data_IF_096686780541
#
_entry.id   IF_096686780541
#
_cell.length_a   1.000
_cell.length_b   1.000
_cell.length_c   1.000
_cell.angle_alpha   90.00
_cell.angle_beta   90.00
_cell.angle_gamma   90.00
#
_symmetry.space_group_name_H-M   'P 1'
#
loop_
_entity.id
_entity.type
_entity.pdbx_description
1 polymer ?
#
# COMPACT_ATOMS: atom_id res chain seq x y z
N UNK A 1 1.05 8.27 20.42
CA UNK A 1 1.18 6.95 19.54
C UNK A 1 2.05 7.01 18.57
N UNK A 2 3.17 6.30 18.50
CA UNK A 2 4.17 6.58 17.35
C UNK A 2 3.92 6.07 16.06
N UNK A 3 3.83 6.50 15.03
CA UNK A 3 3.27 5.65 13.93
C UNK A 3 4.74 5.18 13.19
N UNK A 4 4.74 4.03 12.31
CA UNK A 4 5.51 4.00 11.84
C UNK A 4 5.24 3.75 10.30
N UNK A 5 5.54 4.35 9.49
CA UNK A 5 5.47 3.98 8.19
C UNK A 5 6.33 3.12 7.52
N UNK A 6 5.76 1.81 6.67
CA UNK A 6 6.42 1.52 5.74
C UNK A 6 6.18 1.62 3.99
N UNK A 7 7.37 2.13 3.57
CA UNK A 7 7.02 2.11 2.06
C UNK A 7 8.07 1.57 1.20
N UNK A 8 8.29 1.62 -0.23
CA UNK A 8 9.09 0.95 -0.66
C UNK A 8 10.14 2.94 -0.76
N UNK A 9 11.33 2.35 -1.74
CA UNK A 9 12.79 3.31 -1.42
C UNK A 9 12.80 4.09 -2.92
N UNK A 10 11.84 4.19 -3.65
CA UNK A 10 11.34 4.74 -4.67
C UNK A 10 11.95 6.17 -4.45
N UNK A 11 12.30 7.00 -5.67
CA UNK A 11 12.70 8.23 -5.37
C UNK A 11 12.34 9.53 -4.92
N UNK A 12 10.56 9.28 -5.38
CA UNK A 12 9.57 10.26 -4.74
C UNK A 12 9.54 10.02 -3.72
N UNK A 13 9.62 8.94 -2.88
CA UNK A 13 9.27 8.62 -1.55
C UNK A 13 10.77 9.15 -0.13
N UNK A 14 11.61 9.62 -1.22
CA UNK A 14 13.11 9.59 -0.59
C UNK A 14 13.09 10.83 -0.59
N UNK A 15 12.33 12.09 -1.17
CA UNK A 15 12.60 13.16 -1.66
C UNK A 15 12.34 14.11 -0.40
N UNK A 16 13.42 15.22 -0.38
CA UNK A 16 13.49 16.38 0.96
C UNK A 16 12.33 17.02 1.34
N UNK A 17 11.45 17.06 0.70
CA UNK A 17 10.03 17.62 0.80
C UNK A 17 9.40 15.99 2.14
N UNK A 18 8.89 15.10 0.83
CA UNK A 18 8.27 13.85 2.00
C UNK A 18 9.21 13.69 3.07
N UNK A 19 10.32 13.88 3.33
CA UNK A 19 11.24 13.43 4.43
C UNK A 19 10.58 14.38 5.60
N UNK A 20 10.99 16.01 5.31
CA UNK A 20 10.49 16.96 6.07
C UNK A 20 9.01 17.02 6.29
N UNK A 21 8.05 16.16 5.65
CA UNK A 21 6.59 16.01 6.13
C UNK A 21 6.58 15.19 7.50
N UNK A 22 6.86 13.98 6.86
CA UNK A 22 7.19 12.76 7.64
C UNK A 22 8.07 13.59 9.23
N UNK A 23 8.67 14.08 9.31
CA UNK A 23 9.70 14.35 10.33
C UNK A 23 8.50 15.43 10.97
N UNK A 24 7.79 16.38 10.72
CA UNK A 24 7.15 17.59 11.07
C UNK A 24 5.38 16.70 11.85
N UNK A 25 5.34 15.19 11.07
CA UNK A 25 4.32 14.87 11.39
C UNK A 25 4.72 13.28 12.81
N UNK A 26 5.92 13.73 12.94
CA UNK A 26 6.36 12.57 13.83
C UNK A 26 6.09 11.36 13.46
N UNK A 27 6.43 11.28 12.09
CA UNK A 27 6.32 9.96 11.72
C UNK A 27 7.27 8.61 11.46
N UNK A 28 7.84 7.86 11.99
CA UNK A 28 9.25 6.97 11.62
C UNK A 28 9.17 6.00 10.20
N UNK A 29 10.12 6.45 9.69
CA UNK A 29 10.18 5.04 8.84
C UNK A 29 11.08 4.01 9.24
N UNK A 30 10.24 3.17 8.46
CA UNK A 30 10.71 1.72 8.79
C UNK A 30 11.84 1.33 7.59
N UNK A 31 12.89 0.75 7.84
CA UNK A 31 14.29 0.58 7.38
C UNK A 31 13.94 -0.25 5.86
N UNK A 32 13.93 0.07 4.93
CA UNK A 32 13.78 -0.81 3.89
C UNK A 32 15.19 -1.55 3.30
N UNK A 33 15.12 -2.88 2.70
CA UNK A 33 16.17 -3.45 2.63
C UNK A 33 17.17 -3.04 1.24
N UNK A 34 17.92 -2.83 1.29
CA UNK A 34 18.64 -2.85 -0.26
C UNK A 34 18.62 -4.08 -1.37
N UNK A 35 17.88 -3.97 -2.53
CA UNK A 35 17.62 -4.99 -3.40
C UNK A 35 16.06 -5.54 -3.24
N UNK A 36 15.17 -5.22 -1.95
CA UNK A 36 14.06 -5.98 -1.53
C UNK A 36 12.26 -5.77 -2.66
N UNK A 37 13.11 -5.66 -4.19
CA UNK A 37 11.72 -5.41 -4.93
C UNK A 37 10.86 -6.22 -4.77
N UNK A 38 10.82 -7.51 -4.21
CA UNK A 38 10.17 -8.68 -3.92
C UNK A 38 9.49 -8.61 -2.39
N UNK A 39 9.51 -7.43 -1.69
CA UNK A 39 9.11 -7.60 -0.52
C UNK A 39 8.18 -6.10 0.04
N UNK A 40 7.34 -5.90 -0.91
CA UNK A 40 6.13 -5.06 -1.25
C UNK A 40 5.09 -5.96 -0.67
N UNK A 41 4.92 -5.68 0.77
CA UNK A 41 3.24 -6.07 1.08
C UNK A 41 1.54 -6.02 0.52
N UNK A 42 1.89 -4.74 -0.16
CA UNK A 42 1.01 -4.37 -1.11
C UNK A 42 0.66 -5.34 -1.98
N UNK A 43 2.07 -5.97 -2.78
CA UNK A 43 2.07 -6.41 -3.56
C UNK A 43 1.67 -8.34 -3.23
N UNK A 44 1.52 -8.70 -1.97
CA UNK A 44 1.17 -9.54 -1.45
C UNK A 44 -0.30 -9.74 -1.10
N UNK A 45 -0.86 -8.32 -1.35
CA UNK A 45 -2.26 -8.33 -1.30
C UNK A 45 -2.91 -9.75 -1.94
N UNK A 46 -3.99 -10.58 -1.60
CA UNK A 46 -4.74 -11.21 -2.11
C UNK A 46 -5.32 -10.48 -3.35
N UNK A 47 -4.94 -11.45 -4.47
CA UNK A 47 -5.15 -11.40 -5.82
C UNK A 47 -4.87 -9.80 -5.80
N UNK A 48 -3.98 -9.32 -6.68
CA UNK A 48 -3.35 -7.34 -6.64
C UNK A 48 -4.46 -6.63 -7.28
N UNK A 49 -5.17 -6.06 -6.85
CA UNK A 49 -6.09 -5.02 -7.53
C UNK A 49 -6.30 -4.92 -9.03
N UNK A 50 -5.19 -4.83 -9.49
CA UNK A 50 -4.68 -4.82 -11.16
C UNK A 50 -5.55 -5.57 -11.74
N UNK A 51 -5.24 -7.12 -11.08
CA UNK A 51 -5.74 -8.27 -11.38
C UNK A 51 -6.77 -8.26 -11.23
N UNK A 52 -7.86 -8.21 -10.32
CA UNK A 52 -9.11 -7.98 -9.93
C UNK A 52 -9.67 -6.75 -11.10
N UNK A 53 -9.34 -5.59 -11.08
CA UNK A 53 -9.46 -4.77 -12.10
C UNK A 53 -9.88 -5.63 -13.45
N UNK A 54 -8.40 -6.10 -13.91
CA UNK A 54 -8.46 -6.33 -15.57
C UNK A 54 -9.28 -7.37 -15.88
N UNK A 55 -9.84 -8.55 -14.61
CA UNK A 55 -10.35 -9.43 -14.72
C UNK A 55 -12.02 -9.46 -14.50
N UNK A 56 -12.30 -8.53 -13.58
CA UNK A 56 -13.72 -8.52 -13.04
C UNK A 56 -14.38 -7.49 -13.75
N UNK A 57 -13.80 -6.22 -14.10
CA UNK A 57 -14.62 -5.17 -15.02
C UNK A 57 -13.27 -4.39 -16.24
N UNK A 58 -14.16 -3.96 -16.90
CA UNK A 58 -13.18 -3.10 -17.81
C UNK A 58 -14.02 -1.34 -17.78
N UNK A 59 -13.87 -0.80 -16.54
CA UNK A 59 -14.00 0.54 -16.36
C UNK A 59 -13.86 1.41 -17.43
N UNK A 60 -15.00 1.95 -17.99
CA UNK A 60 -14.63 3.02 -19.38
C UNK A 60 -14.68 4.47 -18.70
N UNK A 61 -14.43 4.51 -17.68
CA UNK A 61 -14.23 5.68 -16.64
C UNK A 61 -13.39 6.22 -15.13
N UNK A 62 -13.27 6.66 -14.87
CA UNK A 62 -12.92 6.78 -13.33
C UNK A 62 -13.73 6.80 -12.18
N UNK A 63 -14.30 7.10 -12.58
CA UNK A 63 -15.62 7.05 -11.42
C UNK A 63 -16.14 5.61 -10.94
N UNK A 64 -16.26 4.87 -12.54
CA UNK A 64 -16.75 3.63 -12.55
C UNK A 64 -15.86 2.46 -11.75
N UNK A 65 -14.34 3.00 -11.63
CA UNK A 65 -13.43 2.07 -11.26
C UNK A 65 -12.85 2.82 -9.99
N UNK A 66 -13.37 3.97 -9.39
CA UNK A 66 -13.56 4.14 -8.27
C UNK A 66 -14.10 3.76 -7.11
N UNK A 67 -15.57 3.30 -7.61
CA UNK A 67 -16.82 2.94 -6.94
C UNK A 67 -16.18 1.36 -6.97
N UNK A 68 -16.35 0.61 -7.63
CA UNK A 68 -15.29 -0.87 -8.07
C UNK A 68 -14.11 -0.91 -6.83
N UNK A 69 -13.47 -0.02 -6.32
CA UNK A 69 -11.91 -0.34 -5.78
C UNK A 69 -12.72 0.08 -4.39
N UNK A 70 -13.42 1.45 -4.26
CA UNK A 70 -14.17 1.58 -3.27
C UNK A 70 -14.77 0.02 -2.12
N UNK A 71 -15.64 -0.39 -3.02
CA UNK A 71 -16.78 -1.60 -2.86
C UNK A 71 -15.43 -2.47 -2.82
N UNK A 72 -14.59 -3.46 -3.30
CA UNK A 72 -13.67 -4.72 -3.17
C UNK A 72 -12.77 -3.76 -2.04
N UNK A 73 -12.21 -2.65 -1.66
CA UNK A 73 -11.35 -2.70 -0.51
C UNK A 73 -12.30 -2.89 0.72
N UNK A 74 -13.73 -2.29 0.79
CA UNK A 74 -14.21 -2.86 2.28
C UNK A 74 -14.57 -3.44 2.41
N UNK A 75 -14.75 -4.45 1.53
CA UNK A 75 -14.94 -5.82 1.78
C UNK A 75 -13.64 -6.73 2.08
N UNK A 76 -12.60 -6.29 1.89
CA UNK A 76 -11.61 -6.87 2.60
C UNK A 76 -11.22 -7.08 3.75
N UNK A 77 -11.77 -8.67 4.64
CA UNK A 77 -11.59 -8.39 5.99
C UNK A 77 -10.37 -8.14 6.95
N UNK A 78 -10.80 -7.57 8.30
CA UNK A 78 -9.31 -7.09 9.20
C UNK A 78 -8.22 -8.30 9.24
N UNK A 79 -8.76 -9.24 9.10
CA UNK A 79 -7.89 -10.51 9.53
C UNK A 79 -7.06 -11.08 8.75
N UNK A 80 -7.02 -10.49 6.92
CA UNK A 80 -6.81 -10.27 5.78
C UNK A 80 -5.43 -9.26 6.06
N UNK A 81 -6.01 -7.61 6.62
CA UNK A 81 -5.03 -6.73 6.86
C UNK A 81 -4.01 -7.41 8.18
N UNK A 82 -4.51 -8.38 9.19
CA UNK A 82 -3.97 -8.52 9.94
C UNK A 82 -2.42 -9.50 9.90
N UNK A 83 -3.11 -10.53 8.97
CA UNK A 83 -2.02 -11.75 8.76
C UNK A 83 -1.05 -11.00 7.73
N UNK A 84 -1.78 -9.80 7.02
CA UNK A 84 -0.41 -9.45 6.15
C UNK A 84 0.60 -8.54 6.75
N UNK A 85 0.05 -7.70 8.07
CA UNK A 85 0.98 -6.96 9.12
C UNK A 85 1.99 -8.15 10.00
N UNK A 86 1.24 -9.61 10.50
CA UNK A 86 1.70 -10.51 11.30
C UNK A 86 2.85 -11.04 10.23
N UNK A 87 2.81 -11.42 9.33
CA UNK A 87 3.76 -11.43 7.79
C UNK A 87 4.74 -11.12 7.80
N UNK A 88 4.85 -9.74 8.22
CA UNK A 88 6.23 -8.40 8.15
C UNK A 88 7.33 -9.02 9.19
N UNK A 89 6.52 -9.87 10.04
CA UNK A 89 8.00 -9.61 11.41
C UNK A 89 7.59 -11.32 11.58
#
# INVERSE_FOLDING_TARGET
RIFLLQDDNTPSHKAKKILKFLDFRYVNRLPWPPCSAAVNQFDTFPDSIQVLINREIQPTNLDELGQYLTKKWDAIPMETVHSIIDGMF
#
